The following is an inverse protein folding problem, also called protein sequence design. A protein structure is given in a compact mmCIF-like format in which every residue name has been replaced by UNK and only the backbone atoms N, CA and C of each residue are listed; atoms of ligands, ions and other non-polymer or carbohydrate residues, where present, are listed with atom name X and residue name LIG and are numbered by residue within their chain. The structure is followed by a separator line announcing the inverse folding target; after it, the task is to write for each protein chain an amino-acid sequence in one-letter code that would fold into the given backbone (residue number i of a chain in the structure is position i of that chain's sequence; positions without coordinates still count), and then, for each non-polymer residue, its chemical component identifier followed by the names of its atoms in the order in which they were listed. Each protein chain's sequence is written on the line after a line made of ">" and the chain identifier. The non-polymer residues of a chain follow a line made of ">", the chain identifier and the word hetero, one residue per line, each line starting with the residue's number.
data_IF_313782353275
#
_entry.id   IF_313782353275
#
_cell.length_a   1.000
_cell.length_b   1.000
_cell.length_c   1.000
_cell.angle_alpha   90.00
_cell.angle_beta   90.00
_cell.angle_gamma   90.00
#
_symmetry.space_group_name_H-M   'P 1'
#
loop_
_entity.id
_entity.type
_entity.pdbx_description
1 polymer ?
#
# COMPACT_ATOMS: atom_id res chain seq x y z
N UNK A 1 -12.79 -21.76 -47.80
CA UNK A 1 -12.94 -21.44 -46.18
C UNK A 1 -13.91 -21.99 -45.94
N UNK A 2 -14.46 -22.16 -45.10
CA UNK A 2 -16.61 -23.53 -45.27
C UNK A 2 -16.70 -22.19 -44.35
N UNK A 3 -18.06 -21.65 -44.82
CA UNK A 3 -18.88 -21.20 -43.84
C UNK A 3 -20.15 -22.34 -43.84
N UNK A 4 -20.60 -22.45 -42.85
CA UNK A 4 -21.20 -23.39 -41.80
C UNK A 4 -22.65 -22.40 -41.24
N UNK A 5 -24.10 -23.31 -42.10
CA UNK A 5 -25.27 -22.48 -41.32
C UNK A 5 -25.20 -23.31 -40.03
N UNK A 6 -25.77 -22.65 -39.02
CA UNK A 6 -26.23 -23.20 -37.81
C UNK A 6 -27.70 -22.47 -36.93
N UNK A 7 -28.65 -23.04 -36.80
CA UNK A 7 -29.93 -22.57 -35.87
C UNK A 7 -29.71 -22.40 -34.37
N UNK A 8 -30.00 -21.51 -34.09
CA UNK A 8 -29.41 -20.75 -32.59
C UNK A 8 -30.84 -20.93 -32.39
N UNK A 9 -30.77 -21.40 -31.51
CA UNK A 9 -32.48 -21.67 -30.57
C UNK A 9 -32.70 -20.27 -29.40
N UNK A 10 -33.25 -19.14 -29.88
CA UNK A 10 -33.49 -18.45 -28.61
C UNK A 10 -34.61 -18.48 -27.86
N UNK A 11 -34.53 -18.85 -26.49
CA UNK A 11 -35.96 -18.94 -26.15
C UNK A 11 -36.63 -17.90 -25.83
N UNK A 12 -38.41 -18.40 -26.47
CA UNK A 12 -38.76 -17.04 -26.45
C UNK A 12 -39.03 -15.72 -27.88
N UNK A 13 -37.94 -16.27 -28.86
CA UNK A 13 -37.75 -15.21 -30.32
C UNK A 13 -37.73 -15.56 -31.18
N UNK A 14 -37.85 -15.15 -32.16
CA UNK A 14 -37.98 -15.29 -33.23
C UNK A 14 -36.61 -16.18 -33.84
N UNK A 15 -36.75 -17.04 -35.19
CA UNK A 15 -35.88 -17.70 -35.48
C UNK A 15 -34.69 -16.47 -35.80
N UNK A 16 -33.70 -16.78 -35.12
CA UNK A 16 -32.35 -16.57 -35.81
C UNK A 16 -31.46 -17.23 -36.73
N UNK A 17 -31.08 -16.76 -37.91
CA UNK A 17 -29.85 -17.77 -38.63
C UNK A 17 -28.50 -17.03 -38.15
N UNK A 18 -27.53 -17.87 -38.11
CA UNK A 18 -26.49 -17.35 -37.64
C UNK A 18 -25.20 -18.42 -38.88
N UNK A 19 -24.83 -18.09 -39.54
CA UNK A 19 -23.76 -18.56 -39.67
C UNK A 19 -21.97 -18.32 -39.24
N UNK A 20 -20.89 -18.94 -39.35
CA UNK A 20 -19.90 -18.80 -38.91
C UNK A 20 -18.47 -19.01 -39.59
N UNK A 21 -17.44 -18.45 -39.50
CA UNK A 21 -16.29 -18.33 -40.31
C UNK A 21 -15.06 -18.24 -38.87
N UNK A 22 -14.41 -19.04 -39.04
CA UNK A 22 -13.24 -19.13 -38.52
C UNK A 22 -12.16 -17.64 -39.29
N UNK A 23 -11.39 -16.92 -38.43
CA UNK A 23 -10.40 -16.01 -38.94
C UNK A 23 -9.34 -16.47 -38.58
N UNK A 24 -8.10 -15.28 -38.86
CA UNK A 24 -6.49 -15.61 -38.04
C UNK A 24 -6.82 -15.31 -36.68
N UNK A 25 -5.73 -16.08 -35.60
CA UNK A 25 -5.30 -15.54 -34.71
C UNK A 25 -6.67 -16.16 -33.46
N UNK A 26 -7.27 -17.44 -34.24
CA UNK A 26 -8.17 -18.10 -33.37
C UNK A 26 -9.47 -17.28 -33.18
N UNK A 27 -9.53 -16.09 -33.92
CA UNK A 27 -11.43 -15.26 -33.57
C UNK A 27 -12.08 -16.08 -34.78
N UNK A 28 -13.48 -16.05 -34.12
CA UNK A 28 -14.27 -16.75 -34.91
C UNK A 28 -15.60 -15.50 -35.52
N UNK A 29 -15.71 -15.15 -36.43
CA UNK A 29 -16.53 -14.49 -36.52
C UNK A 29 -18.49 -15.20 -36.75
N UNK A 30 -19.02 -14.82 -36.27
CA UNK A 30 -20.70 -15.45 -36.48
C UNK A 30 -21.55 -14.13 -36.77
N UNK A 31 -22.02 -14.16 -38.35
CA UNK A 31 -22.80 -13.11 -38.70
C UNK A 31 -23.92 -13.64 -38.93
N UNK A 32 -25.28 -12.91 -37.86
CA UNK A 32 -26.67 -13.00 -37.32
C UNK A 32 -27.50 -12.50 -38.34
N UNK A 33 -28.56 -13.25 -38.77
CA UNK A 33 -29.50 -12.69 -39.69
C UNK A 33 -31.18 -13.05 -39.03
N UNK A 34 -31.64 -12.05 -38.93
CA UNK A 34 -33.47 -12.32 -38.35
C UNK A 34 -33.91 -11.26 -38.67
N UNK A 35 -35.62 -11.43 -38.44
CA UNK A 35 -36.48 -9.81 -38.70
C UNK A 35 -36.09 -8.71 -38.24
N UNK A 36 -35.69 -8.86 -36.81
CA UNK A 36 -35.70 -7.84 -36.14
C UNK A 36 -34.11 -7.61 -35.63
N UNK A 37 -32.89 -8.18 -36.29
CA UNK A 37 -31.59 -8.09 -35.43
C UNK A 37 -30.45 -8.71 -37.01
N UNK A 38 -30.28 -7.65 -37.30
CA UNK A 38 -28.61 -8.32 -37.92
C UNK A 38 -27.06 -8.04 -37.82
N UNK A 39 -26.50 -8.45 -37.94
CA UNK A 39 -24.75 -7.78 -37.86
C UNK A 39 -24.03 -9.37 -37.51
N UNK A 40 -22.88 -8.30 -37.10
CA UNK A 40 -21.71 -9.36 -36.32
C UNK A 40 -20.99 -9.67 -35.67
N UNK A 41 -21.12 -10.49 -35.00
CA UNK A 41 -20.10 -11.14 -33.59
C UNK A 41 -19.15 -11.49 -33.85
N UNK A 42 -17.45 -11.17 -33.30
CA UNK A 42 -16.79 -11.49 -32.99
C UNK A 42 -16.43 -12.05 -32.33
N UNK A 43 -15.87 -13.84 -31.84
CA UNK A 43 -15.97 -14.14 -30.38
C UNK A 43 -14.10 -14.29 -30.46
N UNK A 44 -13.57 -13.85 -29.69
CA UNK A 44 -11.71 -13.67 -29.66
C UNK A 44 -11.23 -14.25 -28.17
N UNK A 45 -10.97 -15.20 -28.14
CA UNK A 45 -10.08 -15.46 -26.68
C UNK A 45 -9.41 -14.58 -26.38
N UNK A 46 -8.52 -14.67 -24.79
CA UNK A 46 -8.56 -13.40 -24.60
C UNK A 46 -7.55 -14.10 -23.05
N UNK A 47 -6.61 -14.16 -22.87
CA UNK A 47 -5.60 -14.62 -22.10
C UNK A 47 -5.28 -13.30 -21.34
N UNK A 48 -5.90 -13.30 -19.96
CA UNK A 48 -5.40 -12.08 -18.68
C UNK A 48 -3.75 -11.84 -18.38
N UNK A 49 -3.57 -10.91 -18.87
CA UNK A 49 -2.27 -10.60 -17.79
C UNK A 49 -1.71 -11.38 -16.15
N UNK A 50 -2.88 -11.95 -15.31
CA UNK A 50 -2.73 -12.00 -14.32
C UNK A 50 -3.74 -13.61 -14.15
N UNK A 51 -3.78 -14.21 -14.89
CA UNK A 51 -5.04 -15.55 -15.03
C UNK A 51 -3.92 -16.69 -14.89
N UNK A 52 -5.06 -17.47 -14.82
CA UNK A 52 -3.81 -19.04 -15.36
C UNK A 52 -3.66 -19.47 -16.62
N UNK A 53 -2.37 -20.36 -16.54
CA UNK A 53 -1.92 -20.73 -17.61
C UNK A 53 -3.54 -21.39 -18.26
N UNK A 54 -3.56 -21.44 -19.88
CA UNK A 54 -5.28 -22.38 -20.15
C UNK A 54 -6.45 -22.05 -19.19
N UNK A 55 -6.54 -20.65 -18.71
CA UNK A 55 -7.65 -20.06 -18.11
C UNK A 55 -8.46 -18.89 -19.28
N UNK A 56 -8.62 -19.92 -20.46
CA UNK A 56 -9.14 -18.56 -21.73
C UNK A 56 -10.47 -17.84 -21.37
N UNK A 57 -10.51 -16.98 -20.99
CA UNK A 57 -11.43 -15.71 -21.37
C UNK A 57 -11.97 -15.61 -22.97
N UNK A 58 -13.32 -14.66 -22.88
CA UNK A 58 -13.14 -14.42 -24.10
C UNK A 58 -14.21 -13.38 -24.46
N UNK A 59 -13.57 -12.39 -25.43
CA UNK A 59 -14.73 -11.19 -25.50
C UNK A 59 -15.20 -11.67 -27.09
N UNK A 60 -16.82 -11.08 -26.71
CA UNK A 60 -17.46 -10.89 -27.52
C UNK A 60 -17.23 -9.42 -28.50
N UNK A 61 -16.56 -9.25 -29.71
CA UNK A 61 -16.96 -7.39 -30.62
C UNK A 61 -17.91 -7.97 -31.28
N UNK A 62 -18.47 -6.61 -30.93
CA UNK A 62 -19.34 -5.96 -31.59
C UNK A 62 -19.24 -5.51 -33.31
N UNK A 63 -19.50 -6.31 -34.05
CA UNK A 63 -18.53 -6.02 -35.45
C UNK A 63 -17.21 -6.67 -35.44
N UNK A 64 -16.64 -6.43 -36.96
CA UNK A 64 -15.60 -7.39 -37.57
C UNK A 64 -14.42 -6.96 -36.74
N UNK A 65 -14.38 -5.54 -36.07
CA UNK A 65 -12.89 -4.56 -36.15
C UNK A 65 -12.14 -5.43 -35.26
N UNK A 66 -10.59 -5.41 -35.65
CA UNK A 66 -9.50 -5.97 -35.03
C UNK A 66 -8.82 -5.43 -33.52
N UNK A 67 -9.19 -3.96 -33.69
CA UNK A 67 -8.33 -3.41 -32.16
C UNK A 67 -9.77 -3.26 -31.11
N UNK A 68 -8.68 -3.01 -30.23
CA UNK A 68 -9.91 -2.26 -28.97
C UNK A 68 -11.04 -1.32 -29.83
N UNK A 69 -11.72 -1.63 -29.34
CA UNK A 69 -13.08 -0.47 -29.73
C UNK A 69 -12.78 0.61 -29.53
N UNK A 70 -12.50 1.36 -30.44
CA UNK A 70 -11.62 3.02 -30.02
C UNK A 70 -13.07 3.45 -30.61
N UNK A 71 -13.40 4.27 -29.23
CA UNK A 71 -14.21 4.60 -29.02
C UNK A 71 -14.98 6.00 -30.13
N UNK A 72 -16.08 5.84 -30.42
CA UNK A 72 -16.46 6.66 -31.63
C UNK A 72 -16.49 6.78 -33.20
N UNK A 73 -16.30 5.62 -33.29
CA UNK A 73 -16.17 5.08 -34.87
C UNK A 73 -17.12 4.33 -35.06
N UNK A 74 -18.36 4.26 -35.68
CA UNK A 74 -19.72 3.27 -35.84
C UNK A 74 -19.05 2.53 -37.30
N UNK A 75 -19.12 0.88 -36.57
CA UNK A 75 -18.89 -0.01 -38.01
C UNK A 75 -20.06 -0.19 -38.79
N UNK A 76 -20.22 -0.43 -39.92
CA UNK A 76 -21.13 -1.20 -40.97
C UNK A 76 -21.86 -2.01 -40.31
N UNK A 77 -20.75 -3.26 -40.18
CA UNK A 77 -21.23 -4.11 -39.38
C UNK A 77 -21.67 -4.33 -38.46
N UNK A 78 -21.60 -3.84 -37.18
CA UNK A 78 -22.00 -3.97 -36.46
C UNK A 78 -23.98 -4.05 -35.94
N UNK A 79 -23.84 -4.65 -34.70
CA UNK A 79 -25.40 -5.20 -34.85
C UNK A 79 -26.56 -4.17 -34.61
N UNK A 80 -27.33 -4.19 -35.68
CA UNK A 80 -28.50 -3.71 -35.43
C UNK A 80 -29.89 -4.53 -34.76
N UNK A 81 -30.03 -4.21 -33.48
CA UNK A 81 -31.33 -4.45 -32.63
C UNK A 81 -32.54 -3.80 -32.58
N UNK A 82 -33.41 -3.86 -33.43
CA UNK A 82 -35.05 -3.48 -33.27
C UNK A 82 -34.68 -1.84 -33.83
N UNK A 83 -33.59 -1.85 -34.93
CA UNK A 83 -33.69 -0.28 -35.19
C UNK A 83 -32.29 0.55 -34.74
N UNK A 84 -31.96 -0.22 -33.88
CA UNK A 84 -31.05 0.29 -33.42
C UNK A 84 -29.43 -0.10 -33.57
N UNK A 85 -28.48 0.58 -33.83
CA UNK A 85 -27.07 -0.06 -33.93
C UNK A 85 -26.56 0.03 -32.42
N UNK A 86 -25.81 -1.09 -32.18
CA UNK A 86 -25.12 -1.33 -30.92
C UNK A 86 -23.51 -1.42 -30.95
N UNK A 87 -22.95 -0.63 -30.44
CA UNK A 87 -21.32 -0.50 -30.47
C UNK A 87 -20.82 -0.84 -29.37
N UNK A 88 -19.78 -2.20 -29.56
CA UNK A 88 -18.86 -1.91 -27.98
C UNK A 88 -18.73 -3.24 -27.88
N UNK A 89 -18.18 -3.91 -27.10
CA UNK A 89 -17.41 -5.68 -26.79
C UNK A 89 -17.91 -5.99 -25.55
N UNK A 90 -18.55 -7.08 -25.43
CA UNK A 90 -18.26 -7.66 -23.72
C UNK A 90 -16.79 -7.70 -22.81
N UNK A 91 -17.46 -7.45 -21.17
CA UNK A 91 -16.52 -7.92 -20.70
C UNK A 91 -15.82 -9.32 -20.71
N UNK A 92 -14.94 -9.62 -20.44
CA UNK A 92 -14.07 -10.98 -20.57
C UNK A 92 -15.14 -11.87 -19.81
N UNK A 93 -15.46 -13.10 -20.87
CA UNK A 93 -16.34 -13.56 -20.51
C UNK A 93 -15.84 -15.43 -20.16
N UNK A 94 -16.30 -15.97 -19.05
CA UNK A 94 -16.20 -17.61 -19.24
C UNK A 94 -16.82 -18.08 -19.95
N UNK A 95 -16.44 -19.14 -20.82
CA UNK A 95 -17.37 -19.87 -22.06
C UNK A 95 -18.33 -20.87 -20.89
N UNK A 96 -17.57 -20.94 -19.52
CA UNK A 96 -17.88 -22.58 -19.05
C UNK A 96 -19.04 -22.12 -17.86
N UNK A 97 -18.85 -20.69 -17.45
CA UNK A 97 -19.89 -19.97 -16.51
C UNK A 97 -19.85 -18.78 -16.78
N UNK A 98 -20.97 -18.83 -17.88
CA UNK A 98 -21.40 -17.61 -17.95
C UNK A 98 -22.23 -16.40 -17.24
N UNK A 99 -21.97 -15.44 -17.03
CA UNK A 99 -22.81 -14.86 -15.80
C UNK A 99 -24.18 -14.33 -16.45
N UNK A 100 -25.15 -14.40 -15.50
CA UNK A 100 -26.58 -13.58 -15.63
C UNK A 100 -26.68 -12.28 -16.83
N UNK A 101 -26.06 -11.15 -16.37
CA UNK A 101 -25.64 -10.45 -17.44
C UNK A 101 -24.47 -10.41 -18.23
N UNK A 102 -24.09 -10.37 -19.51
CA UNK A 102 -23.27 -10.49 -20.81
C UNK A 102 -22.70 -9.00 -21.05
N UNK A 103 -23.67 -8.12 -21.40
CA UNK A 103 -22.95 -6.85 -21.53
C UNK A 103 -23.43 -5.80 -20.54
N UNK A 104 -21.78 -6.19 -20.26
CA UNK A 104 -21.76 -4.92 -19.06
C UNK A 104 -21.35 -3.26 -19.60
N UNK A 105 -21.06 -2.46 -18.93
CA UNK A 105 -20.84 -1.15 -19.32
C UNK A 105 -20.29 -0.78 -20.34
N UNK A 106 -19.77 -1.57 -21.23
CA UNK A 106 -18.68 -1.54 -22.37
C UNK A 106 -19.61 -1.45 -23.90
N UNK A 107 -20.99 -1.32 -23.68
CA UNK A 107 -21.61 -1.61 -25.04
C UNK A 107 -22.90 -0.20 -24.86
N UNK A 108 -22.96 0.89 -25.92
CA UNK A 108 -23.79 1.74 -26.43
C UNK A 108 -24.11 1.89 -27.56
N UNK A 109 -25.54 3.15 -27.78
CA UNK A 109 -25.42 3.47 -28.98
C UNK A 109 -24.64 4.77 -29.06
N UNK A 110 -23.68 4.59 -30.67
CA UNK A 110 -23.37 5.83 -31.23
C UNK A 110 -24.92 7.07 -31.47
N UNK A 111 -24.66 7.85 -31.29
CA UNK A 111 -24.77 9.03 -31.78
C UNK A 111 -24.33 9.83 -33.01
N UNK A 112 -24.80 10.57 -33.80
CA UNK A 112 -24.50 11.34 -34.80
C UNK A 112 -23.34 12.57 -34.63
N UNK A 113 -23.37 12.70 -33.32
CA UNK A 113 -22.80 13.92 -32.68
C UNK A 113 -21.25 13.05 -32.11
N UNK A 114 -21.28 12.15 -32.27
CA UNK A 114 -20.03 11.19 -31.30
C UNK A 114 -20.28 10.77 -30.01
N UNK A 115 -21.93 11.25 -29.77
CA UNK A 115 -22.40 10.84 -28.09
C UNK A 115 -22.60 9.30 -27.99
N UNK A 116 -22.85 9.17 -26.89
CA UNK A 116 -22.99 7.82 -26.69
C UNK A 116 -24.57 7.78 -25.57
N UNK A 117 -25.24 6.57 -25.62
CA UNK A 117 -26.69 6.79 -24.93
C UNK A 117 -26.46 4.82 -24.15
N UNK A 118 -26.89 4.58 -23.14
CA UNK A 118 -27.73 3.28 -22.86
C UNK A 118 -28.59 2.50 -24.34
N UNK A 119 -27.68 1.35 -24.51
CA UNK A 119 -28.78 0.78 -24.80
C UNK A 119 -30.17 0.13 -24.53
N UNK A 120 -31.54 0.58 -25.21
CA UNK A 120 -32.82 0.08 -24.73
C UNK A 120 -32.52 -1.34 -24.12
N UNK A 121 -33.34 -1.62 -23.42
CA UNK A 121 -33.34 -2.70 -22.93
C UNK A 121 -34.23 -3.78 -23.42
N UNK A 122 -35.32 -3.28 -24.42
CA UNK A 122 -35.19 -4.28 -25.22
C UNK A 122 -34.59 -4.98 -26.35
N UNK A 123 -33.39 -3.76 -26.65
CA UNK A 123 -32.61 -4.30 -27.52
C UNK A 123 -31.01 -4.93 -26.80
N UNK A 124 -30.93 -4.54 -25.71
CA UNK A 124 -29.89 -5.38 -24.72
C UNK A 124 -30.21 -6.79 -24.46
N UNK A 125 -31.81 -7.21 -24.27
CA UNK A 125 -32.18 -8.41 -23.74
C UNK A 125 -31.45 -9.55 -24.76
N UNK A 126 -32.08 -8.84 -26.21
CA UNK A 126 -32.04 -9.50 -27.46
C UNK A 126 -30.37 -10.19 -27.88
N UNK A 127 -29.70 -8.97 -27.51
CA UNK A 127 -28.42 -8.93 -28.00
C UNK A 127 -27.63 -10.03 -26.93
N UNK A 128 -27.84 -10.10 -25.66
CA UNK A 128 -27.56 -10.87 -24.64
C UNK A 128 -28.07 -12.33 -24.80
N UNK A 129 -29.48 -12.62 -25.26
CA UNK A 129 -29.43 -14.08 -25.36
C UNK A 129 -28.72 -14.40 -26.35
N UNK A 130 -28.42 -13.62 -27.88
CA UNK A 130 -27.52 -14.10 -28.68
C UNK A 130 -26.27 -14.40 -28.32
N UNK A 131 -25.40 -13.20 -27.70
CA UNK A 131 -24.38 -13.68 -27.13
C UNK A 131 -24.45 -14.87 -26.24
N UNK A 132 -25.35 -15.19 -25.48
CA UNK A 132 -25.34 -16.38 -24.57
C UNK A 132 -25.57 -18.06 -25.63
N UNK A 133 -26.22 -17.56 -26.33
CA UNK A 133 -26.24 -18.73 -27.71
C UNK A 133 -24.89 -18.71 -28.50
N UNK A 134 -24.03 -17.70 -28.93
CA UNK A 134 -23.12 -17.98 -29.94
C UNK A 134 -22.01 -18.16 -28.44
N UNK A 135 -21.70 -17.72 -27.35
CA UNK A 135 -21.08 -18.68 -26.37
C UNK A 135 -21.32 -20.20 -26.13
N UNK A 136 -22.49 -20.32 -26.25
CA UNK A 136 -23.01 -21.78 -25.75
C UNK A 136 -22.29 -22.62 -26.60
N UNK A 137 -22.56 -22.29 -28.22
CA UNK A 137 -21.66 -22.55 -29.50
C UNK A 137 -19.84 -23.28 -29.28
N UNK A 138 -19.78 -21.55 -28.94
CA UNK A 138 -18.52 -21.82 -29.05
C UNK A 138 -17.76 -22.94 -27.97
N UNK A 139 -18.33 -22.82 -26.61
CA UNK A 139 -17.98 -23.58 -25.61
C UNK A 139 -18.29 -25.20 -26.28
N UNK A 140 -18.97 -25.39 -27.41
CA UNK A 140 -19.33 -27.12 -27.72
C UNK A 140 -18.34 -26.65 -28.67
N UNK A 141 -17.59 -26.18 -29.73
CA UNK A 141 -16.98 -26.11 -30.82
C UNK A 141 -15.69 -27.38 -31.03
N UNK A 142 -15.53 -28.28 -31.68
CA UNK A 142 -14.70 -29.35 -31.57
C UNK A 142 -12.99 -28.55 -31.66
N UNK A 143 -12.92 -27.78 -32.51
CA UNK A 143 -11.89 -26.93 -33.15
C UNK A 143 -11.48 -25.99 -31.89
N UNK A 144 -12.42 -25.64 -30.69
CA UNK A 144 -11.96 -24.53 -29.76
C UNK A 144 -10.78 -24.63 -29.17
N UNK A 145 -10.19 -25.82 -28.51
CA UNK A 145 -8.63 -26.05 -27.93
C UNK A 145 -7.73 -25.29 -29.41
N UNK A 146 -7.94 -25.42 -30.71
CA UNK A 146 -6.96 -24.99 -31.47
C UNK A 146 -6.95 -23.56 -32.00
N UNK A 147 -8.32 -22.86 -32.05
CA UNK A 147 -8.87 -20.95 -31.80
C UNK A 147 -8.26 -20.58 -30.36
N UNK A 148 -7.91 -21.37 -29.09
CA UNK A 148 -7.12 -20.78 -28.26
C UNK A 148 -5.94 -20.66 -28.84
N UNK A 149 -5.29 -22.09 -28.70
CA UNK A 149 -3.96 -21.40 -29.34
C UNK A 149 -3.23 -20.77 -29.56
N UNK A 150 -3.90 -21.16 -31.09
CA UNK A 150 -3.89 -20.01 -32.04
C UNK A 150 -3.37 -18.53 -31.64
N UNK A 151 -4.80 -17.69 -31.07
CA UNK A 151 -4.89 -16.74 -29.84
C UNK A 151 -3.83 -16.38 -28.88
N UNK A 152 -3.29 -17.49 -28.25
CA UNK A 152 -1.83 -17.73 -27.39
C UNK A 152 -0.80 -17.24 -28.11
N UNK A 153 -0.61 -17.90 -29.47
CA UNK A 153 0.83 -17.76 -30.30
C UNK A 153 0.38 -16.30 -30.55
N UNK A 154 -0.60 -15.39 -31.00
CA UNK A 154 -0.29 -13.88 -31.33
C UNK A 154 -0.06 -13.54 -30.59
N UNK A 155 -0.36 -13.19 -28.57
CA UNK A 155 -0.56 -12.80 -27.78
C UNK A 155 1.31 -12.91 -26.76
N UNK A 156 1.44 -14.23 -27.35
CA UNK A 156 2.79 -14.77 -26.62
C UNK A 156 3.81 -13.96 -26.54
N UNK A 157 4.08 -13.25 -27.77
CA UNK A 157 5.37 -12.13 -27.65
C UNK A 157 5.24 -10.78 -26.65
N UNK A 158 4.12 -10.05 -26.50
CA UNK A 158 3.97 -9.02 -25.08
C UNK A 158 3.59 -10.08 -24.33
N UNK A 159 2.89 -11.38 -24.41
CA UNK A 159 2.69 -11.53 -22.97
C UNK A 159 4.00 -12.16 -22.08
N UNK A 160 5.07 -12.52 -22.96
CA UNK A 160 6.41 -12.42 -22.59
C UNK A 160 7.17 -11.44 -21.94
N UNK A 161 6.89 -10.55 -22.67
CA UNK A 161 7.51 -8.95 -22.07
C UNK A 161 6.49 -8.54 -21.03
N UNK A 162 5.55 -9.01 -20.97
CA UNK A 162 4.46 -8.46 -19.68
C UNK A 162 4.99 -9.53 -18.33
N UNK A 163 5.13 -10.17 -18.45
CA UNK A 163 5.76 -11.95 -17.41
C UNK A 163 6.92 -11.16 -17.24
N UNK A 164 7.79 -10.88 -17.85
CA UNK A 164 9.51 -10.75 -17.78
C UNK A 164 9.34 -9.33 -16.51
N UNK A 165 8.99 -8.33 -16.73
CA UNK A 165 8.56 -7.01 -16.27
C UNK A 165 7.92 -7.33 -14.70
N UNK A 166 7.10 -8.15 -14.69
CA UNK A 166 6.70 -9.09 -13.40
C UNK A 166 7.45 -9.66 -12.22
N UNK A 167 8.81 -10.59 -12.65
CA UNK A 167 9.73 -11.30 -12.82
C UNK A 167 10.48 -10.40 -12.28
N UNK A 168 10.98 -9.31 -12.74
CA UNK A 168 12.12 -7.96 -12.26
C UNK A 168 11.57 -7.21 -11.06
N UNK A 169 10.08 -7.36 -11.24
CA UNK A 169 9.13 -6.36 -10.37
C UNK A 169 9.70 -7.10 -9.13
N UNK A 170 8.86 -8.09 -9.13
CA UNK A 170 9.00 -9.22 -7.63
C UNK A 170 10.54 -9.65 -7.05
N UNK A 171 11.04 -9.92 -8.00
CA UNK A 171 12.71 -10.20 -7.31
C UNK A 171 13.43 -8.65 -6.78
N UNK A 172 13.02 -7.80 -7.30
CA UNK A 172 13.16 -6.22 -6.68
C UNK A 172 13.02 -6.46 -5.12
N UNK A 173 11.41 -6.44 -5.40
CA UNK A 173 10.16 -6.37 -3.97
C UNK A 173 10.74 -7.71 -3.16
N UNK A 174 11.04 -8.97 -3.36
CA UNK A 174 11.58 -10.01 -2.75
C UNK A 174 13.34 -9.64 -1.83
N UNK A 175 13.69 -9.11 -2.89
CA UNK A 175 15.02 -8.46 -2.03
C UNK A 175 15.26 -6.87 -1.00
N UNK A 176 14.29 -6.29 -0.65
CA UNK A 176 13.35 -5.59 -0.19
C UNK A 176 13.06 -5.95 0.64
N UNK A 177 12.22 -7.10 0.94
CA UNK A 177 11.29 -7.78 1.78
C UNK A 177 12.26 -8.33 2.61
N UNK A 178 13.31 -9.04 2.12
CA UNK A 178 14.64 -10.32 3.09
C UNK A 178 15.47 -9.01 3.71
N UNK A 179 15.48 -7.95 3.00
CA UNK A 179 16.62 -6.69 3.60
C UNK A 179 15.92 -5.84 5.13
N UNK A 180 14.83 -6.26 5.14
CA UNK A 180 13.64 -5.78 6.01
C UNK A 180 13.60 -6.80 7.18
N UNK A 181 13.82 -8.15 6.67
CA UNK A 181 13.35 -9.34 7.33
C UNK A 181 14.67 -9.41 8.47
N UNK A 182 15.80 -9.05 7.81
CA UNK A 182 17.26 -8.81 8.42
C UNK A 182 17.54 -7.55 9.16
N UNK A 183 17.09 -7.01 9.12
CA UNK A 183 17.14 -5.87 9.72
C UNK A 183 16.01 -6.16 11.31
N UNK A 184 14.89 -6.37 10.61
CA UNK A 184 14.00 -7.19 12.11
C UNK A 184 14.54 -8.07 12.74
N UNK A 185 15.26 -8.91 12.19
CA UNK A 185 16.29 -9.88 12.94
C UNK A 185 17.47 -9.35 13.63
N UNK A 186 17.90 -8.58 13.18
CA UNK A 186 18.97 -7.42 13.90
C UNK A 186 18.18 -6.99 15.53
N UNK A 187 16.89 -6.47 15.40
CA UNK A 187 16.54 -5.51 15.63
C UNK A 187 15.95 -6.64 16.82
N UNK A 188 15.70 -7.83 16.65
CA UNK A 188 15.52 -8.64 18.19
C UNK A 188 16.46 -9.32 18.36
N UNK A 189 17.91 -9.31 17.95
CA UNK A 189 18.72 -10.10 18.71
C UNK A 189 19.42 -8.69 19.31
N UNK A 190 19.02 -7.22 18.65
CA UNK A 190 19.71 -6.45 19.87
C UNK A 190 18.79 -6.70 21.26
N UNK A 191 17.24 -6.61 21.14
CA UNK A 191 16.32 -6.71 22.06
C UNK A 191 16.45 -7.81 22.78
N UNK A 192 16.88 -8.67 22.50
CA UNK A 192 17.31 -9.71 23.46
C UNK A 192 18.62 -10.06 24.43
N UNK A 193 19.44 -9.13 23.32
CA UNK A 193 20.62 -8.75 24.09
C UNK A 193 20.40 -7.54 25.51
N UNK A 194 19.89 -6.42 24.99
CA UNK A 194 19.07 -5.62 25.91
C UNK A 194 18.52 -6.04 27.32
N UNK A 195 17.80 -7.14 27.46
CA UNK A 195 16.72 -8.17 28.47
C UNK A 195 18.14 -8.55 29.06
N UNK A 196 18.66 -9.39 28.46
CA UNK A 196 19.53 -10.38 29.01
C UNK A 196 21.02 -9.28 29.91
N UNK A 197 21.22 -8.25 29.08
CA UNK A 197 22.03 -7.40 30.12
C UNK A 197 22.16 -6.82 31.61
N UNK A 198 22.97 -7.05 32.27
CA UNK A 198 22.68 -6.57 33.55
C UNK A 198 22.39 -5.15 33.52
N UNK A 199 21.80 -5.02 34.51
CA UNK A 199 21.07 -3.42 34.56
C UNK A 199 22.06 -2.33 35.73
N UNK A 200 22.56 -1.78 34.98
CA UNK A 200 23.53 -1.13 36.07
C UNK A 200 22.95 -0.34 36.90
N UNK A 201 23.56 -0.33 38.54
CA UNK A 201 23.23 0.94 39.01
C UNK A 201 22.50 2.15 38.95
N UNK A 202 21.40 2.80 39.48
CA UNK A 202 21.16 3.98 39.30
C UNK A 202 21.49 4.36 40.06
N UNK A 203 21.75 5.85 40.68
CA UNK A 203 22.34 6.72 41.50
C UNK A 203 21.18 7.38 42.21
N UNK A 204 21.22 7.07 43.49
CA UNK A 204 20.06 7.33 44.79
C UNK A 204 19.85 9.13 44.53
N UNK A 205 18.62 9.76 44.48
CA UNK A 205 18.29 10.86 44.54
C UNK A 205 19.10 11.74 45.11
N UNK A 206 19.89 13.15 44.64
CA UNK A 206 20.46 13.66 45.50
C UNK A 206 20.19 14.47 46.23
N UNK A 207 20.43 14.79 47.81
CA UNK A 207 19.75 15.41 49.00
C UNK A 207 20.10 17.07 48.49
N UNK A 208 21.45 17.67 47.91
CA UNK A 208 21.74 18.48 48.22
C UNK A 208 21.10 18.85 46.67
N UNK A 209 20.50 20.69 47.02
CA UNK A 209 20.30 21.09 45.57
C UNK A 209 21.52 21.55 44.94
N UNK A 210 21.67 21.27 43.69
CA UNK A 210 22.74 22.03 42.68
C UNK A 210 22.10 23.58 41.76
N UNK A 211 22.88 24.19 41.80
CA UNK A 211 22.81 25.36 41.60
C UNK A 211 22.81 25.67 39.88
N UNK A 212 22.40 25.87 38.93
CA UNK A 212 22.19 25.97 37.81
C UNK A 212 21.76 27.30 37.00
N UNK A 213 22.84 27.75 35.89
CA UNK A 213 22.73 29.12 35.37
C UNK A 213 21.17 29.10 34.49
N UNK A 214 20.64 30.21 34.07
CA UNK A 214 19.37 29.80 33.14
C UNK A 214 20.03 31.23 32.24
N UNK A 215 19.72 30.75 31.06
CA UNK A 215 20.00 31.77 30.02
C UNK A 215 18.73 31.60 28.78
N UNK A 216 19.09 32.66 28.31
CA UNK A 216 17.85 32.85 26.90
C UNK A 216 17.55 32.98 25.45
N UNK A 217 17.06 32.77 24.73
CA UNK A 217 17.81 32.59 23.64
C UNK A 217 19.14 33.18 23.04
N UNK A 218 18.97 34.63 23.46
CA UNK A 218 19.72 35.39 22.68
C UNK A 218 20.93 35.67 23.63
N UNK A 219 21.34 34.92 24.82
CA UNK A 219 22.35 34.67 25.66
C UNK A 219 22.39 35.19 26.76
N UNK A 220 21.52 36.37 27.23
CA UNK A 220 20.93 36.80 28.16
C UNK A 220 20.51 36.22 29.92
N UNK A 221 21.33 36.20 30.61
CA UNK A 221 21.37 35.80 31.82
C UNK A 221 19.76 35.92 32.57
N UNK A 222 19.20 34.82 32.45
CA UNK A 222 17.53 34.71 33.59
C UNK A 222 17.89 34.19 35.16
N UNK A 223 18.96 34.42 35.35
CA UNK A 223 19.33 34.35 37.12
C UNK A 223 19.71 32.44 37.14
N UNK A 224 19.22 31.88 38.19
CA UNK A 224 19.95 30.92 38.60
C UNK A 224 18.19 29.85 39.26
N UNK A 225 18.47 28.41 39.18
CA UNK A 225 17.91 27.47 39.41
C UNK A 225 18.18 26.57 40.40
N UNK A 226 18.04 26.48 41.63
CA UNK A 226 17.74 25.71 42.44
C UNK A 226 17.46 24.64 41.92
N UNK A 227 17.84 23.33 42.07
CA UNK A 227 17.47 22.04 41.21
C UNK A 227 17.87 21.02 42.02
N UNK A 228 16.67 20.12 43.05
CA UNK A 228 17.17 19.06 43.84
C UNK A 228 16.26 18.11 43.05
N UNK A 229 16.78 16.39 43.18
CA UNK A 229 16.69 15.10 42.84
C UNK A 229 15.46 14.84 44.20
N UNK A 230 14.48 14.60 43.73
CA UNK A 230 12.83 14.54 44.27
C UNK A 230 12.85 12.94 44.51
N UNK A 231 13.05 12.23 43.28
CA UNK A 231 12.80 10.42 42.98
C UNK A 231 13.69 10.70 41.55
N UNK A 232 14.45 9.13 41.94
CA UNK A 232 15.41 8.53 40.93
C UNK A 232 14.15 7.42 40.45
N UNK A 233 13.58 6.98 39.77
CA UNK A 233 12.60 5.71 39.57
C UNK A 233 13.80 5.48 38.53
N UNK A 234 14.56 4.64 38.88
CA UNK A 234 15.52 3.27 38.39
C UNK A 234 14.88 2.08 37.77
N UNK A 235 13.59 1.62 37.28
CA UNK A 235 12.51 1.09 36.69
C UNK A 235 12.37 1.81 35.52
N UNK A 236 11.96 3.21 36.11
CA UNK A 236 11.42 3.42 34.85
C UNK A 236 12.58 4.32 33.76
N UNK A 237 13.60 4.36 34.66
CA UNK A 237 14.87 5.66 34.25
C UNK A 237 14.29 7.03 34.32
N UNK A 238 13.59 7.08 35.04
CA UNK A 238 13.13 8.67 35.11
C UNK A 238 13.23 9.52 36.61
N UNK A 239 13.81 10.75 36.55
CA UNK A 239 13.93 11.57 37.40
C UNK A 239 13.28 12.78 37.53
N UNK A 240 12.43 12.51 39.02
CA UNK A 240 11.89 13.84 39.47
C UNK A 240 12.78 14.62 39.92
N UNK A 241 12.39 16.07 39.05
CA UNK A 241 13.42 17.56 40.13
C UNK A 241 11.99 18.37 40.56
N UNK A 242 12.56 19.11 41.67
CA UNK A 242 12.08 20.08 42.36
C UNK A 242 13.14 21.23 41.64
N UNK A 243 12.43 22.14 41.20
CA UNK A 243 13.13 23.28 40.78
C UNK A 243 12.46 24.42 41.40
N UNK A 244 13.18 25.41 41.67
CA UNK A 244 13.25 26.84 42.37
C UNK A 244 13.73 27.64 41.69
N UNK A 245 13.39 29.10 41.80
CA UNK A 245 14.65 29.91 41.22
C UNK A 245 13.73 31.31 41.06
N UNK A 246 14.09 32.60 40.27
CA UNK A 246 13.49 33.91 40.03
C UNK A 246 12.39 33.62 38.70
N UNK A 247 10.48 33.54 39.65
CA UNK A 247 9.88 33.45 39.00
C UNK A 247 9.38 32.08 38.28
N UNK A 248 9.83 30.84 38.69
CA UNK A 248 9.92 29.55 38.77
C UNK A 248 9.99 28.73 39.82
N UNK A 249 9.01 27.80 39.97
CA UNK A 249 8.86 26.59 41.28
C UNK A 249 8.05 25.84 40.83
N UNK A 250 8.23 24.63 41.57
CA UNK A 250 7.25 23.10 40.88
C UNK A 250 8.32 22.28 40.69
N UNK A 251 7.48 21.17 40.12
CA UNK A 251 7.84 19.80 39.64
C UNK A 251 8.36 19.55 38.63
N UNK A 252 9.27 18.89 37.94
CA UNK A 252 9.92 18.59 36.49
C UNK A 252 10.05 17.26 36.13
N UNK A 253 9.59 16.25 35.35
CA UNK A 253 9.75 15.08 35.56
C UNK A 253 10.63 14.83 34.01
N UNK A 254 12.07 14.31 34.32
CA UNK A 254 13.02 14.28 33.06
C UNK A 254 12.65 12.69 32.60
N UNK A 255 12.84 11.94 31.29
CA UNK A 255 12.82 10.54 31.10
C UNK A 255 13.36 10.56 29.95
N UNK A 256 13.92 9.35 29.60
CA UNK A 256 14.58 8.65 28.09
C UNK A 256 12.99 8.62 27.49
N UNK A 257 13.18 9.17 25.93
CA UNK A 257 11.65 9.46 25.46
C UNK A 257 10.90 8.03 25.17
N UNK A 258 9.84 8.54 25.64
CA UNK A 258 9.11 7.14 25.15
C UNK A 258 8.53 6.37 23.62
N UNK A 259 8.90 7.35 22.75
CA UNK A 259 8.86 7.16 21.27
C UNK A 259 9.59 6.96 20.77
N UNK A 260 11.40 7.39 21.24
CA UNK A 260 12.14 6.63 20.30
C UNK A 260 12.48 5.15 20.09
N UNK A 261 12.47 5.05 18.63
CA UNK A 261 12.61 3.21 17.92
C UNK A 261 13.58 2.59 18.88
N UNK A 262 15.00 3.06 18.76
CA UNK A 262 15.95 2.84 19.52
C UNK A 262 15.98 1.85 20.64
N UNK A 263 16.33 0.99 20.54
CA UNK A 263 16.40 -0.81 21.48
C UNK A 263 16.78 0.20 23.00
N UNK A 264 17.87 1.14 22.92
CA UNK A 264 18.09 2.01 24.26
C UNK A 264 17.79 3.53 23.99
N UNK A 265 16.77 3.80 24.08
CA UNK A 265 16.31 4.89 24.20
C UNK A 265 17.55 6.41 23.70
N UNK A 266 17.92 6.98 23.17
CA UNK A 266 18.31 8.36 22.59
C UNK A 266 18.43 9.49 22.90
N UNK A 267 17.00 9.65 22.93
CA UNK A 267 16.11 10.74 23.12
C UNK A 267 15.46 11.11 24.95
N UNK A 268 15.34 12.29 25.34
CA UNK A 268 15.05 12.88 26.17
C UNK A 268 13.28 12.76 26.19
N UNK A 269 12.40 12.69 27.39
CA UNK A 269 11.45 13.72 27.17
C UNK A 269 11.22 14.50 28.88
N UNK A 270 10.87 15.65 28.82
CA UNK A 270 10.67 16.19 29.88
C UNK A 270 9.26 16.60 30.32
N UNK A 271 8.51 16.64 31.19
CA UNK A 271 7.05 16.97 31.27
C UNK A 271 7.13 17.52 32.41
N UNK A 272 6.31 19.19 32.48
CA UNK A 272 5.95 19.70 33.62
C UNK A 272 5.01 18.96 34.84
N UNK A 273 5.55 18.52 35.88
CA UNK A 273 4.77 18.04 36.98
C UNK A 273 5.37 16.49 37.06
N UNK A 274 4.61 15.85 37.94
CA UNK A 274 5.01 14.34 38.49
C UNK A 274 4.11 13.47 37.75
N UNK A 275 4.51 12.23 37.04
CA UNK A 275 3.15 11.47 36.70
C UNK A 275 2.68 10.97 38.20
N UNK A 276 0.99 11.10 37.13
CA UNK A 276 0.02 10.38 38.55
C UNK A 276 0.05 8.95 38.59
N UNK A 277 0.31 8.29 37.33
CA UNK A 277 0.66 6.79 36.93
C UNK A 277 2.19 6.31 36.80
N UNK A 278 2.29 4.89 36.84
CA UNK A 278 3.90 4.85 36.56
C UNK A 278 3.95 4.88 35.35
N UNK A 279 2.51 4.84 34.48
CA UNK A 279 2.93 4.96 32.60
C UNK A 279 3.38 6.42 32.72
N UNK A 280 5.08 6.28 32.03
CA UNK A 280 5.85 7.36 31.09
C UNK A 280 4.57 8.31 30.68
N UNK A 281 3.07 7.88 29.74
CA UNK A 281 2.25 8.70 28.72
C UNK A 281 1.69 8.84 29.66
N UNK A 282 1.52 8.92 31.22
CA UNK A 282 0.07 9.80 31.88
C UNK A 282 0.01 11.28 31.41
N UNK A 283 -1.19 11.90 30.68
CA UNK A 283 -2.04 13.03 30.61
C UNK A 283 -1.52 13.81 31.89
N UNK A 284 -2.15 13.32 33.21
CA UNK A 284 -2.37 13.35 34.29
C UNK A 284 -0.65 13.55 34.87
N UNK A 285 -0.70 14.87 35.83
CA UNK A 285 0.13 15.63 36.85
C UNK A 285 -0.20 16.12 37.39
N UNK A 286 0.59 15.54 38.70
CA UNK A 286 0.83 16.78 39.60
C UNK A 286 1.69 17.74 39.71
N UNK A 287 1.52 18.57 41.08
CA UNK A 287 2.30 19.50 41.13
C UNK A 287 3.24 20.18 40.09
N UNK A 288 2.47 20.50 38.86
CA UNK A 288 2.68 21.07 37.63
C UNK A 288 3.35 22.85 38.07
N UNK A 289 4.60 22.88 37.57
CA UNK A 289 5.33 24.17 37.85
C UNK A 289 4.85 25.46 37.20
N UNK A 290 4.60 26.16 38.12
CA UNK A 290 4.11 27.63 38.17
C UNK A 290 5.59 29.01 37.54
N UNK A 291 5.78 29.67 36.02
CA UNK A 291 6.60 30.19 35.78
C UNK A 291 5.90 31.27 35.43
N UNK A 292 6.35 32.66 36.05
CA UNK A 292 5.95 33.94 35.69
C UNK A 292 4.62 34.03 35.92
N UNK A 293 4.32 33.15 37.39
CA UNK A 293 2.88 33.25 38.37
C UNK A 293 1.56 32.52 37.37
N UNK A 294 2.47 31.47 36.54
CA UNK A 294 1.21 30.73 35.81
C UNK A 294 1.59 29.43 35.94
N UNK A 295 0.71 28.16 35.74
CA UNK A 295 0.87 27.03 35.76
C UNK A 295 1.07 26.59 34.44
N UNK A 296 2.10 26.12 34.37
CA UNK A 296 2.71 25.57 32.91
C UNK A 296 2.44 23.94 32.56
N UNK A 297 1.61 23.18 32.09
CA UNK A 297 1.76 21.60 31.45
C UNK A 297 2.08 21.24 29.85
N UNK A 298 2.51 20.24 30.07
CA UNK A 298 2.31 19.68 28.80
C UNK A 298 3.99 18.71 28.87
N UNK A 299 4.44 18.43 27.98
CA UNK A 299 6.11 17.67 27.81
C UNK A 299 6.87 18.04 26.28
N UNK A 300 8.10 18.30 26.81
CA UNK A 300 8.76 18.63 25.48
C UNK A 300 9.57 16.49 25.06
N UNK A 301 9.75 17.01 24.05
CA UNK A 301 10.85 15.68 23.49
C UNK A 301 12.18 15.81 22.54
N UNK A 302 13.22 15.78 22.94
CA UNK A 302 14.42 15.64 22.28
C UNK A 302 14.76 14.73 21.73
N UNK A 303 15.06 14.52 20.82
CA UNK A 303 15.52 13.31 19.95
C UNK A 303 16.67 12.98 19.68
N UNK A 304 17.63 13.62 20.37
CA UNK A 304 18.93 13.61 20.47
C UNK A 304 19.72 14.01 19.33
N UNK A 305 19.07 14.32 17.82
CA UNK A 305 20.22 14.75 16.88
C UNK A 305 20.21 16.50 16.72
N UNK A 306 19.99 17.27 17.61
CA UNK A 306 20.21 18.92 17.28
C UNK A 306 20.76 18.77 18.74
N UNK A 307 22.25 19.27 18.90
CA UNK A 307 23.02 19.58 20.12
C UNK A 307 21.67 21.11 21.10
N UNK A 308 21.30 20.28 22.19
CA UNK A 308 21.15 21.06 23.37
C UNK A 308 22.16 21.73 23.93
N UNK A 309 21.82 23.45 24.00
CA UNK A 309 23.49 24.15 24.40
C UNK A 309 21.82 24.89 25.47
N UNK A 310 22.40 25.68 26.27
CA UNK A 310 21.99 26.82 27.34
C UNK A 310 20.75 27.83 26.10
N UNK A 311 21.37 28.31 25.25
CA UNK A 311 20.15 29.03 24.20
C UNK A 311 19.49 28.36 23.22
N UNK A 312 19.86 27.16 22.71
CA UNK A 312 19.45 26.19 21.63
C UNK A 312 18.63 24.78 22.17
N UNK A 313 17.70 24.76 21.64
CA UNK A 313 16.80 25.41 20.84
C UNK A 313 15.83 26.27 21.39
N UNK A 314 15.84 27.47 20.63
CA UNK A 314 15.38 29.41 21.09
C UNK A 314 14.04 29.28 22.05
N UNK A 315 13.01 28.21 20.93
CA UNK A 315 11.85 28.18 21.91
C UNK A 315 11.23 26.56 22.36
N UNK A 316 10.99 26.17 23.45
CA UNK A 316 10.40 25.14 23.92
C UNK A 316 8.67 25.10 24.24
N UNK A 317 7.71 24.26 23.73
CA UNK A 317 6.66 24.21 24.03
C UNK A 317 6.25 24.49 25.49
N UNK A 318 5.32 25.14 25.69
CA UNK A 318 4.82 25.01 27.06
C UNK A 318 3.41 25.92 26.80
N UNK A 319 2.52 25.24 27.65
CA UNK A 319 1.33 25.58 27.48
C UNK A 319 0.43 26.01 29.44
N UNK A 320 -1.12 26.34 28.89
CA UNK A 320 -1.57 26.96 30.05
C UNK A 320 -2.82 25.95 29.99
N UNK A 321 -3.61 26.14 30.67
CA UNK A 321 -4.95 25.73 30.78
C UNK A 321 -6.19 26.47 30.09
N UNK A 322 -6.79 26.33 29.67
CA UNK A 322 -7.86 27.60 29.29
C UNK A 322 -9.08 27.35 29.76
N UNK A 323 -9.54 25.94 30.71
CA UNK A 323 -10.74 25.72 31.24
C UNK A 323 -11.34 24.81 30.28
N UNK A 324 -12.51 23.37 30.25
CA UNK A 324 -12.97 22.75 29.79
C UNK A 324 -11.60 21.68 29.07
N UNK A 325 -10.61 21.63 30.05
CA UNK A 325 -9.82 20.16 29.48
C UNK A 325 -8.91 20.59 28.16
N UNK A 326 -9.12 21.82 27.85
CA UNK A 326 -8.75 22.43 26.65
C UNK A 326 -7.16 23.46 27.61
N UNK A 327 -5.77 23.78 26.39
CA UNK A 327 -4.87 23.89 26.34
C UNK A 327 -4.48 24.93 25.55
N UNK A 328 -3.90 26.03 25.49
CA UNK A 328 -3.28 27.21 24.56
C UNK A 328 -1.68 27.31 25.22
N UNK A 329 -1.27 27.93 24.01
CA UNK A 329 0.23 28.71 24.42
C UNK A 329 0.29 28.97 25.11
N UNK A 330 1.66 28.99 26.35
CA UNK A 330 1.76 30.05 27.07
C UNK A 330 2.13 31.20 26.51
N UNK A 331 1.88 32.57 27.35
CA UNK A 331 2.31 33.88 27.23
C UNK A 331 3.89 33.97 26.51
N UNK A 332 3.86 34.78 26.03
CA UNK A 332 5.60 34.52 24.96
C UNK A 332 6.67 34.52 26.41
N UNK A 333 6.56 35.95 27.16
CA UNK A 333 7.14 36.00 28.58
C UNK A 333 7.62 34.97 29.33
N UNK A 334 6.22 33.58 29.45
CA UNK A 334 5.99 32.83 30.05
C UNK A 334 6.98 31.35 29.39
N UNK A 335 6.66 31.28 28.03
CA UNK A 335 7.72 30.42 26.58
C UNK A 335 8.90 30.50 26.74
N UNK A 336 9.43 31.75 26.85
CA UNK A 336 10.71 31.97 26.91
C UNK A 336 11.50 31.43 28.13
N UNK A 337 11.01 31.94 29.23
CA UNK A 337 11.48 31.43 30.89
C UNK A 337 10.95 29.90 30.92
N UNK A 338 10.22 29.49 30.63
CA UNK A 338 9.92 27.94 30.42
C UNK A 338 11.43 27.13 29.91
N UNK A 339 11.40 27.68 28.38
CA UNK A 339 12.30 27.12 27.64
C UNK A 339 14.04 27.42 27.86
N UNK A 340 14.42 28.69 28.63
CA UNK A 340 15.59 28.55 29.59
C UNK A 340 15.34 27.34 30.59
N UNK A 341 14.48 27.07 31.63
CA UNK A 341 13.91 26.28 32.61
C UNK A 341 14.37 24.81 31.68
N UNK A 342 14.06 24.46 30.66
CA UNK A 342 13.62 23.66 30.10
C UNK A 342 15.04 22.92 29.64
N UNK A 343 15.55 23.94 28.90
CA UNK A 343 17.43 23.53 28.51
C UNK A 343 18.48 23.14 29.82
N UNK A 344 18.18 24.40 30.53
CA UNK A 344 19.16 23.81 32.22
C UNK A 344 18.70 22.46 32.39
N UNK A 345 17.51 22.16 32.49
CA UNK A 345 17.28 20.63 33.22
C UNK A 345 17.46 19.93 32.31
N UNK A 346 17.75 20.12 30.85
CA UNK A 346 18.45 18.91 30.08
C UNK A 346 19.99 18.89 30.47
N UNK A 347 20.40 20.32 30.29
CA UNK A 347 21.96 20.10 30.16
C UNK A 347 22.07 19.55 31.59
N UNK A 348 21.55 19.92 33.13
CA UNK A 348 21.57 19.20 34.24
C UNK A 348 21.58 17.33 34.11
N UNK A 349 20.87 17.12 33.72
CA UNK A 349 20.48 15.73 33.11
C UNK A 349 21.18 15.02 32.54
N UNK A 350 21.73 15.57 31.23
CA UNK A 350 22.99 14.88 30.57
C UNK A 350 24.09 14.57 30.95
N UNK A 351 24.56 15.74 31.88
CA UNK A 351 25.69 15.84 32.86
C UNK A 351 25.34 14.62 33.87
N UNK A 352 24.40 13.82 34.24
CA UNK A 352 24.34 12.86 35.11
C UNK A 352 25.20 11.76 35.12
N UNK A 353 26.31 11.24 35.79
CA UNK A 353 26.83 10.17 35.56
C UNK A 353 26.42 8.52 35.46
N UNK A 354 25.20 8.86 35.82
CA UNK A 354 24.37 7.25 35.55
C UNK A 354 23.28 7.02 34.56
N UNK A 355 23.58 8.33 33.90
CA UNK A 355 22.53 8.50 32.70
C UNK A 355 22.32 7.39 31.91
N UNK A 356 23.36 6.51 31.30
CA UNK A 356 23.12 5.19 30.76
C UNK A 356 22.42 4.07 31.32
N UNK A 357 22.83 4.72 32.48
CA UNK A 357 21.87 3.15 34.13
C UNK A 357 20.15 3.58 33.64
N UNK A 358 19.41 4.90 33.43
CA UNK A 358 18.95 4.93 33.50
C UNK A 358 17.99 4.91 31.86
N UNK A 359 18.55 4.72 31.02
CA UNK A 359 18.42 4.91 29.76
C UNK A 359 18.42 3.36 29.59
N UNK A 360 19.20 2.44 29.95
CA UNK A 360 18.97 1.12 29.88
C UNK A 360 17.71 0.58 30.95
N UNK A 361 17.27 1.37 32.02
CA UNK A 361 16.14 0.62 32.28
C UNK A 361 14.93 0.72 31.52
N UNK A 362 15.14 2.02 31.16
CA UNK A 362 14.04 2.65 30.68
C UNK A 362 13.78 1.54 29.06
N UNK A 363 14.69 1.20 28.36
CA UNK A 363 14.73 0.42 27.19
C UNK A 363 14.22 -1.23 27.41
N UNK A 364 14.99 -1.49 28.91
CA UNK A 364 14.47 -2.89 29.36
C UNK A 364 13.11 -3.04 29.72
N UNK A 365 12.10 -1.70 30.18
CA UNK A 365 10.55 -1.83 30.60
C UNK A 365 9.70 -1.84 28.95
N UNK A 366 10.47 -1.72 28.22
CA UNK A 366 9.89 -1.56 26.50
C UNK A 366 10.07 -3.04 26.08
N UNK A 367 10.72 -3.78 26.53
CA UNK A 367 11.67 -5.11 25.75
C UNK A 367 10.31 -6.13 25.90
N UNK A 368 9.46 -6.04 26.52
CA UNK A 368 8.20 -6.93 26.31
C UNK A 368 7.56 -6.54 25.18
N UNK A 369 7.04 -5.20 25.39
CA UNK A 369 6.20 -4.58 23.89
C UNK A 369 6.78 -4.62 22.80
N UNK A 370 7.83 -4.34 22.57
CA UNK A 370 8.94 -4.62 21.56
C UNK A 370 9.00 -5.79 21.18
N UNK A 371 8.99 -6.96 21.65
CA UNK A 371 9.64 -8.30 21.78
C UNK A 371 8.12 -8.59 20.50
N UNK A 372 7.05 -8.37 20.87
CA UNK A 372 6.21 -8.79 20.28
C UNK A 372 5.82 -8.06 19.08
N UNK A 373 5.92 -6.30 18.77
CA UNK A 373 5.89 -5.93 17.72
C UNK A 373 6.70 -6.61 16.86
N UNK A 374 8.26 -7.12 17.30
CA UNK A 374 9.19 -7.47 16.02
C UNK A 374 8.76 -8.91 15.76
N UNK A 375 8.40 -9.61 16.49
CA UNK A 375 7.65 -10.96 16.04
C UNK A 375 6.79 -10.86 15.19
N UNK A 376 5.53 -9.77 15.23
CA UNK A 376 4.20 -9.58 14.24
C UNK A 376 4.61 -9.23 13.15
N UNK A 377 6.02 -8.02 13.25
CA UNK A 377 6.60 -7.99 11.72
C UNK A 377 6.96 -8.60 11.40
N UNK A 378 8.16 -9.55 11.83
CA UNK A 378 8.94 -10.89 11.23
C UNK A 378 7.67 -11.99 10.96
N UNK A 379 6.66 -12.31 11.27
CA UNK A 379 5.75 -13.45 11.31
C UNK A 379 4.90 -12.69 9.60
N UNK A 380 4.49 -10.92 9.73
CA UNK A 380 3.85 -10.73 8.80
C UNK A 380 4.85 -10.55 7.01
N UNK A 381 6.13 -10.01 7.64
CA UNK A 381 7.37 -9.98 6.09
C UNK A 381 7.60 -11.66 5.84
N UNK A 382 7.69 -12.87 6.74
CA UNK A 382 7.77 -14.08 5.86
C UNK A 382 6.44 -14.51 5.24
N UNK A 383 5.43 -14.03 5.64
CA UNK A 383 3.96 -14.71 4.93
C UNK A 383 3.94 -13.60 3.76
N UNK A 384 5.03 -12.28 3.70
CA UNK A 384 5.02 -11.54 2.33
C UNK A 384 5.94 -12.22 1.58
N UNK A 385 7.13 -12.75 1.82
CA UNK A 385 8.33 -13.42 1.28
C UNK A 385 7.52 -15.07 0.73
N UNK A 386 6.80 -15.63 1.24
CA UNK A 386 6.32 -16.71 1.00
C UNK A 386 5.06 -16.26 -0.24
N UNK A 387 4.28 -15.42 -0.02
CA UNK A 387 3.46 -15.00 -1.39
C UNK A 387 4.11 -14.68 -2.32
N UNK A 388 5.17 -13.73 -2.31
CA UNK A 388 5.97 -13.20 -3.54
C UNK A 388 7.01 -14.10 -3.91
N UNK A 389 7.52 -15.35 -3.61
CA UNK A 389 7.74 -16.52 -3.99
C UNK A 389 7.00 -17.22 -4.92
N UNK A 390 5.73 -17.35 -4.46
CA UNK A 390 4.65 -18.54 -5.20
C UNK A 390 4.21 -17.68 -6.51
N UNK A 391 4.06 -15.72 -6.13
CA UNK A 391 3.92 -15.35 -6.99
C UNK A 391 4.80 -14.93 -8.15
N UNK A 392 6.00 -14.99 -8.12
CA UNK A 392 7.30 -14.98 -9.07
C UNK A 392 7.59 -16.13 -9.63
N UNK A 393 7.27 -17.64 -8.88
CA UNK A 393 6.97 -19.08 -9.71
C UNK A 393 6.41 -19.22 -10.42
N UNK A 394 5.40 -18.72 -10.90
CA UNK A 394 3.73 -18.38 -11.28
C UNK A 394 4.02 -17.94 -12.66
N UNK A 395 4.49 -16.26 -12.28
CA UNK A 395 5.21 -15.68 -13.39
C UNK A 395 6.67 -16.14 -14.07
N UNK A 396 7.56 -16.55 -13.59
CA UNK A 396 8.20 -17.37 -14.51
C UNK A 396 8.05 -18.85 -15.13
N UNK A 397 6.90 -19.46 -14.75
CA UNK A 397 6.38 -20.67 -15.71
C UNK A 397 5.30 -20.05 -16.61
N UNK A 398 4.23 -18.57 -16.42
CA UNK A 398 4.09 -18.50 -17.41
C UNK A 398 4.71 -17.74 -18.62
N UNK A 399 6.12 -16.89 -18.31
CA UNK A 399 6.94 -16.32 -19.24
C UNK A 399 7.56 -17.40 -19.94
N UNK A 400 8.08 -18.84 -19.46
CA UNK A 400 9.08 -19.97 -20.48
C UNK A 400 7.63 -20.32 -21.10
N UNK A 401 6.32 -20.55 -20.54
CA UNK A 401 5.65 -20.87 -21.54
C UNK A 401 5.14 -20.53 -22.69
N UNK A 402 4.85 -18.99 -22.48
CA UNK A 402 4.65 -18.14 -23.64
C UNK A 402 6.08 -17.87 -24.47
N UNK A 403 7.07 -18.00 -23.85
CA UNK A 403 8.70 -17.76 -24.42
C UNK A 403 8.91 -19.57 -25.56
N UNK A 404 8.23 -20.46 -24.90
CA UNK A 404 8.07 -21.78 -25.80
C UNK A 404 7.70 -21.53 -27.06
N UNK A 405 5.92 -20.60 -26.58
CA UNK A 405 5.18 -20.48 -27.72
C UNK A 405 5.37 -19.46 -29.02
N UNK A 406 6.49 -18.83 -28.65
CA UNK A 406 6.97 -17.74 -29.42
C UNK A 406 7.88 -18.53 -30.45
N UNK A 407 9.16 -19.38 -29.26
CA UNK A 407 10.23 -20.27 -30.28
C UNK A 407 9.57 -21.11 -31.47
N UNK A 408 8.32 -22.05 -31.03
CA UNK A 408 7.75 -22.59 -32.09
C UNK A 408 7.05 -22.13 -32.89
N UNK A 409 6.37 -20.73 -33.20
CA UNK A 409 6.01 -20.03 -34.19
C UNK A 409 7.49 -19.42 -35.06
N UNK A 410 8.26 -19.39 -34.71
CA UNK A 410 9.42 -19.10 -35.56
C UNK A 410 9.77 -20.17 -36.54
N UNK A 411 10.11 -21.65 -36.09
CA UNK A 411 10.52 -22.68 -37.15
C UNK A 411 9.60 -22.73 -37.52
N UNK A 412 8.12 -22.78 -38.36
CA UNK A 412 7.16 -22.81 -39.11
C UNK A 412 7.08 -21.81 -40.23
N UNK A 413 7.87 -20.49 -39.61
CA UNK A 413 8.05 -19.80 -40.83
C UNK A 413 9.06 -19.69 -41.39
N UNK A 414 10.08 -20.35 -40.70
CA UNK A 414 11.49 -20.62 -41.62
C UNK A 414 11.62 -21.50 -42.67
N UNK A 415 10.68 -22.46 -42.59
CA UNK A 415 10.94 -23.74 -43.75
C UNK A 415 9.88 -23.51 -44.86
N UNK A 416 9.39 -22.41 -45.14
CA UNK A 416 8.65 -22.62 -46.14
C UNK A 416 9.20 -21.81 -47.59
N UNK A 417 10.84 -21.81 -47.48
CA UNK A 417 11.86 -21.13 -48.50
C UNK A 417 12.80 -21.83 -48.70
N UNK A 418 12.47 -22.71 -49.28
CA UNK A 418 13.60 -23.92 -50.08
C UNK A 418 13.02 -24.52 -50.75
N UNK A 419 12.06 -24.33 -51.56
CA UNK A 419 11.87 -25.54 -52.79
C UNK A 419 10.88 -24.41 -54.25
N UNK A 420 11.63 -23.71 -54.76
CA UNK A 420 11.62 -23.06 -56.11
C UNK A 420 12.96 -22.24 -56.72
N UNK A 421 13.45 -23.30 -56.91
CA UNK A 421 14.75 -22.82 -57.74
C UNK A 421 15.12 -24.02 -58.46
N UNK A 422 14.62 -24.38 -59.07
CA UNK A 422 15.43 -25.09 -60.57
C UNK A 422 14.20 -25.54 -61.69
N UNK A 423 13.68 -25.00 -62.66
CA UNK A 423 13.37 -25.29 -64.18
C UNK A 423 13.01 -23.72 -64.46
N UNK A 424 13.85 -23.44 -65.11
CA UNK A 424 13.30 -22.72 -66.37
C UNK A 424 14.57 -21.88 -67.01
#
# INVERSE_FOLDING_TARGET
>A
MNTTDLNLELPGRPDVTVTHQVLEHGRVRYRVRGRRLRGTLVVAPYIPHDGQIGQHLVHVNLGEGIDSVRPYTPRPDEPVVNGVRVHGASEALDPDRLPAVVLASRVSVLLSDYGTRRVPDGAREALEAVIKAVMRHWRRRADRADLVQAAERRDAASLVVHEQRRVEDLTAKLAETRAERAAAGNRSRQISGLDRRRQPPARPALAVPEHVPMVASDGTPMGTLSVRELEVDAHHGRVVYTVSGPRTRGLFTVSPDPYDNGVIPQGLSISYGRPLADDSNSRLREEMPQINGVIVHGAWRYGGRTPITPTSPPQLPARVATGDGRYAAAPAATTARASAVLRALVLHHLARPDRDALRIAAGKQRVAGRRRSVRDELAKLRRTETRQLRALERHKARRDHFAALVAEGRVITGSSSTAFQDCA
#
